data_IF_613653111715
#
_entry.id   IF_613653111715
#
_cell.length_a   1.000
_cell.length_b   1.000
_cell.length_c   1.000
_cell.angle_alpha   90.00
_cell.angle_beta   90.00
_cell.angle_gamma   90.00
#
_symmetry.space_group_name_H-M   'P 1'
#
loop_
_entity.id
_entity.type
_entity.pdbx_description
1 polymer ?
#
# COMPACT_ATOMS: atom_id res chain seq x y z
N UNK A 1 -48.13 1.79 30.81
CA UNK A 1 -48.41 2.33 29.42
C UNK A 1 -48.03 1.00 28.89
N UNK A 2 -48.54 0.25 28.23
CA UNK A 2 -47.86 -0.86 27.41
C UNK A 2 -47.60 -0.40 26.14
N UNK A 3 -46.02 -0.68 25.97
CA UNK A 3 -45.24 -0.30 24.70
C UNK A 3 -45.94 -1.73 24.33
N UNK A 4 -46.39 -1.59 22.60
CA UNK A 4 -46.87 -2.32 21.54
C UNK A 4 -45.84 -3.06 21.33
N UNK A 5 -45.62 -4.15 20.89
CA UNK A 5 -44.13 -4.66 19.80
C UNK A 5 -43.88 -4.39 18.30
N UNK A 6 -45.18 -3.83 17.88
CA UNK A 6 -45.39 -2.80 16.84
C UNK A 6 -44.31 -1.35 16.95
N UNK A 7 -44.82 -0.96 17.85
CA UNK A 7 -43.69 0.25 18.68
C UNK A 7 -42.25 0.04 18.82
N UNK A 8 -41.56 -1.12 19.17
CA UNK A 8 -40.45 -1.41 19.32
C UNK A 8 -39.86 -1.62 18.03
N UNK A 9 -40.21 -2.25 17.43
CA UNK A 9 -39.84 -2.58 16.17
C UNK A 9 -39.68 -1.34 15.12
N UNK A 10 -40.81 -0.23 15.26
CA UNK A 10 -40.71 0.76 14.45
C UNK A 10 -39.54 1.96 15.15
N UNK A 11 -39.42 1.71 15.99
CA UNK A 11 -37.87 2.68 16.64
C UNK A 11 -36.81 1.73 16.07
N UNK A 12 -36.24 0.44 16.35
CA UNK A 12 -35.38 -0.19 15.85
C UNK A 12 -35.21 0.11 14.32
N UNK A 13 -36.07 0.26 13.70
CA UNK A 13 -35.78 0.56 12.26
C UNK A 13 -35.28 2.02 11.82
N UNK A 14 -36.22 2.99 12.59
CA UNK A 14 -35.64 4.08 11.95
C UNK A 14 -33.99 4.57 13.07
N UNK A 15 -33.93 3.95 13.89
CA UNK A 15 -32.86 3.72 14.12
C UNK A 15 -31.23 3.26 13.51
N UNK A 16 -32.01 1.61 12.95
CA UNK A 16 -31.26 1.43 12.04
C UNK A 16 -30.77 2.09 10.44
N UNK A 17 -31.97 2.86 10.26
CA UNK A 17 -31.83 3.79 8.91
C UNK A 17 -30.91 5.25 9.31
N UNK A 18 -30.75 5.63 10.28
CA UNK A 18 -29.98 6.91 10.43
C UNK A 18 -29.08 6.31 10.69
N UNK A 19 -28.61 5.12 11.62
CA UNK A 19 -26.84 4.59 11.43
C UNK A 19 -26.64 4.20 10.07
N UNK A 20 -27.20 4.04 8.93
CA UNK A 20 -26.90 3.97 7.56
C UNK A 20 -26.68 4.69 7.02
N UNK A 21 -27.32 5.87 7.13
CA UNK A 21 -27.55 7.25 6.87
C UNK A 21 -26.28 8.09 7.15
N UNK A 22 -25.93 8.01 9.00
CA UNK A 22 -24.76 8.66 9.28
C UNK A 22 -23.20 7.76 8.37
N UNK A 23 -23.29 6.67 8.51
CA UNK A 23 -22.44 6.00 7.72
C UNK A 23 -22.14 6.22 6.52
N UNK A 24 -23.21 6.05 5.11
CA UNK A 24 -23.30 6.58 4.04
C UNK A 24 -22.78 7.94 4.00
N UNK A 25 -23.28 8.67 4.35
CA UNK A 25 -22.66 10.25 4.60
C UNK A 25 -21.25 10.23 5.46
N UNK A 26 -20.77 9.69 6.14
CA UNK A 26 -19.28 9.79 6.59
C UNK A 26 -18.55 9.21 4.99
N UNK A 27 -18.64 8.38 4.88
CA UNK A 27 -17.88 7.54 3.39
C UNK A 27 -17.86 8.23 2.43
N UNK A 28 -19.32 9.15 2.43
CA UNK A 28 -19.13 10.20 0.66
C UNK A 28 -18.36 11.44 0.96
N UNK A 29 -18.79 12.05 2.41
CA UNK A 29 -17.46 12.92 3.02
C UNK A 29 -15.85 12.58 2.73
N UNK A 30 -15.86 11.64 3.17
CA UNK A 30 -14.69 10.76 2.88
C UNK A 30 -13.90 10.59 1.84
N UNK A 31 -14.89 10.20 0.84
CA UNK A 31 -14.31 10.48 -0.80
C UNK A 31 -14.60 11.16 -1.27
N UNK A 32 -15.14 12.32 -1.26
CA UNK A 32 -15.08 13.46 -1.59
C UNK A 32 -13.51 14.23 -1.23
N UNK A 33 -13.40 14.58 0.19
CA UNK A 33 -12.08 14.75 0.94
C UNK A 33 -10.80 13.92 -0.07
N UNK A 34 -11.13 12.87 0.15
CA UNK A 34 -9.88 11.90 -0.60
C UNK A 34 -9.36 12.21 -2.05
N UNK A 35 -10.72 12.43 -2.64
CA UNK A 35 -10.39 13.43 -4.11
C UNK A 35 -9.89 14.68 -4.06
N UNK A 36 -10.62 15.23 -2.98
CA UNK A 36 -9.75 16.91 -3.20
C UNK A 36 -8.22 16.67 -2.52
N UNK A 37 -8.05 15.74 -2.03
CA UNK A 37 -6.67 15.40 -1.54
C UNK A 37 -5.50 15.40 -2.70
N UNK A 38 -6.13 14.39 -3.28
CA UNK A 38 -5.11 14.28 -4.33
C UNK A 38 -5.31 14.50 -6.14
N UNK A 39 -6.74 15.86 -6.27
CA UNK A 39 -6.67 16.36 -7.26
C UNK A 39 -5.80 17.05 -7.46
N UNK A 40 -4.72 17.71 -7.51
CA UNK A 40 -3.91 18.38 -7.67
C UNK A 40 -2.40 18.10 -7.97
N UNK A 41 -2.27 16.30 -8.29
CA UNK A 41 -2.15 16.02 -8.62
C UNK A 41 -1.66 15.35 -9.75
N UNK A 42 -0.57 15.20 -10.65
CA UNK A 42 -0.10 14.95 -12.21
C UNK A 42 -0.73 13.46 -12.35
N UNK A 43 -1.58 13.06 -13.18
CA UNK A 43 -1.99 11.36 -13.49
C UNK A 43 -1.03 11.25 -14.49
N UNK A 44 -0.85 9.78 -15.04
CA UNK A 44 0.31 9.12 -15.83
C UNK A 44 -1.10 9.09 -17.51
N UNK A 45 -2.30 9.23 -17.19
CA UNK A 45 -3.43 9.44 -18.23
C UNK A 45 -4.89 9.54 -17.90
N UNK A 46 -6.12 9.30 -18.60
CA UNK A 46 -7.21 9.75 -18.51
C UNK A 46 -7.46 8.35 -17.41
N UNK A 47 -8.55 8.67 -16.68
CA UNK A 47 -8.84 7.67 -15.96
C UNK A 47 -10.41 6.83 -16.05
N UNK A 48 -10.10 5.47 -16.23
CA UNK A 48 -11.55 5.09 -16.11
C UNK A 48 -12.20 5.23 -14.69
N UNK A 49 -13.37 5.03 -15.03
CA UNK A 49 -14.76 5.59 -13.46
C UNK A 49 -14.45 3.79 -12.63
N UNK A 50 -14.25 2.78 -13.46
CA UNK A 50 -14.31 2.24 -12.18
C UNK A 50 -13.28 1.05 -11.78
N UNK A 51 -12.39 1.11 -13.38
CA UNK A 51 -10.69 0.32 -13.09
C UNK A 51 -9.60 1.23 -12.47
N UNK A 52 -9.55 2.28 -12.68
CA UNK A 52 -8.87 3.55 -12.10
C UNK A 52 -7.71 3.76 -13.82
N UNK A 53 -6.97 3.42 -12.98
CA UNK A 53 -5.57 3.33 -14.32
C UNK A 53 -4.94 2.10 -14.52
N UNK A 54 -5.75 1.22 -14.15
CA UNK A 54 -5.42 -0.36 -14.49
C UNK A 54 -5.20 -0.70 -15.93
N UNK A 55 -6.41 -0.04 -16.45
CA UNK A 55 -6.25 -0.55 -17.92
C UNK A 55 -5.23 0.35 -18.97
N UNK A 56 -4.37 1.02 -18.05
CA UNK A 56 -2.84 2.30 -18.81
C UNK A 56 -1.99 0.81 -18.65
N UNK A 57 -1.81 -0.30 -17.95
CA UNK A 57 -1.04 -0.70 -17.48
C UNK A 57 -0.94 -2.24 -18.45
N UNK A 58 0.49 -2.49 -19.39
CA UNK A 58 0.46 -3.06 -20.02
C UNK A 58 1.34 -4.43 -19.46
N UNK A 59 1.12 -5.50 -20.25
CA UNK A 59 0.80 -6.72 -19.78
C UNK A 59 2.06 -6.94 -19.20
N UNK A 60 2.46 -7.72 -17.86
CA UNK A 60 3.95 -8.16 -16.86
C UNK A 60 5.01 -8.25 -17.90
N UNK A 61 6.32 -8.03 -17.25
CA UNK A 61 7.72 -8.08 -17.96
C UNK A 61 7.86 -6.75 -18.46
N UNK A 62 8.59 -6.91 -19.31
CA UNK A 62 9.69 -6.13 -19.97
C UNK A 62 8.65 -4.93 -20.50
N UNK A 63 7.66 -4.79 -20.83
CA UNK A 63 6.60 -4.47 -21.78
C UNK A 63 6.14 -2.86 -20.22
N UNK A 64 5.60 -3.35 -19.31
CA UNK A 64 5.27 -2.80 -18.38
C UNK A 64 6.28 -1.95 -17.24
N UNK A 65 7.87 -2.75 -17.15
CA UNK A 65 8.98 -2.05 -17.24
C UNK A 65 9.06 -0.42 -18.12
N UNK A 66 9.19 -1.21 -19.52
CA UNK A 66 9.51 0.50 -20.35
C UNK A 66 8.21 1.47 -20.30
N UNK A 67 6.86 0.97 -19.30
CA UNK A 67 5.57 1.66 -19.46
C UNK A 67 6.36 2.99 -18.23
N UNK A 68 6.64 2.24 -17.29
CA UNK A 68 7.14 2.63 -15.95
C UNK A 68 8.20 3.59 -16.26
N UNK A 69 9.19 3.68 -17.20
CA UNK A 69 10.06 4.38 -17.27
C UNK A 69 9.57 5.28 -18.11
N UNK A 70 9.27 5.33 -19.13
CA UNK A 70 8.48 6.47 -20.14
C UNK A 70 7.74 7.56 -19.25
N UNK A 71 6.68 6.53 -18.23
CA UNK A 71 6.13 7.60 -17.37
C UNK A 71 6.34 8.13 -16.35
N UNK A 72 7.20 7.87 -16.13
CA UNK A 72 8.62 8.61 -14.98
C UNK A 72 9.09 9.79 -15.96
N UNK A 73 9.36 9.16 -17.12
CA UNK A 73 10.07 10.43 -17.81
C UNK A 73 9.00 11.47 -18.00
N UNK A 74 7.73 11.06 -18.10
CA UNK A 74 6.65 12.34 -18.73
C UNK A 74 6.49 13.29 -17.09
N UNK A 75 6.63 12.14 -15.80
CA UNK A 75 6.18 12.69 -14.63
C UNK A 75 6.93 12.74 -13.84
N UNK A 76 8.31 13.31 -14.41
CA UNK A 76 9.42 12.98 -13.16
C UNK A 76 9.64 12.91 -11.83
N UNK A 77 8.51 14.01 -11.00
CA UNK A 77 8.61 14.03 -9.45
C UNK A 77 7.96 12.97 -9.24
N UNK A 78 6.31 13.15 -9.25
CA UNK A 78 5.41 12.88 -8.77
C UNK A 78 4.38 12.41 -9.26
N UNK A 79 3.29 11.32 -9.19
CA UNK A 79 2.04 11.37 -9.76
C UNK A 79 1.19 10.36 -9.45
N UNK A 80 -0.32 10.65 -9.21
CA UNK A 80 -1.45 9.63 -8.61
C UNK A 80 -1.61 8.73 -9.70
N UNK A 81 -1.09 7.27 -9.20
CA UNK A 81 -2.12 6.49 -9.93
C UNK A 81 -3.56 5.40 -9.08
N UNK A 82 -4.84 5.52 -9.29
CA UNK A 82 -5.71 5.10 -8.98
C UNK A 82 -5.69 3.83 -9.41
N UNK A 83 -6.09 2.83 -8.61
CA UNK A 83 -6.78 1.49 -8.19
C UNK A 83 -8.30 1.55 -8.10
N UNK A 84 -8.73 1.39 -9.46
CA UNK A 84 -9.89 1.65 -8.92
C UNK A 84 -10.81 3.36 -8.58
N UNK A 85 -12.20 3.35 -7.75
CA UNK A 85 -12.87 4.81 -7.76
C UNK A 85 -12.14 5.32 -6.15
N UNK A 86 -11.54 4.11 -5.73
CA UNK A 86 -11.40 4.81 -4.13
C UNK A 86 -9.85 4.25 -3.48
N UNK A 87 -8.98 4.40 -4.52
CA UNK A 87 -7.64 3.77 -4.22
C UNK A 87 -6.50 4.61 -4.80
N UNK A 88 -6.26 5.94 -4.51
CA UNK A 88 -5.23 6.79 -4.88
C UNK A 88 -3.53 5.94 -3.90
N UNK A 89 -2.96 6.31 -5.30
CA UNK A 89 -1.41 5.83 -4.26
C UNK A 89 -0.55 6.77 -5.57
N UNK A 90 0.61 7.72 -4.28
CA UNK A 90 1.49 8.08 -5.05
C UNK A 90 2.50 7.75 -5.15
N UNK A 91 2.53 7.60 -6.98
CA UNK A 91 4.19 7.36 -7.54
C UNK A 91 5.68 8.32 -7.47
N UNK A 92 6.43 8.28 -6.34
CA UNK A 92 7.76 9.30 -5.99
C UNK A 92 8.49 8.48 -7.29
N UNK A 93 9.32 9.60 -8.49
CA UNK A 93 10.10 8.98 -9.03
C UNK A 93 11.25 9.94 -8.91
N UNK A 94 11.24 10.88 -8.14
CA UNK A 94 12.58 12.01 -8.08
C UNK A 94 12.94 11.44 -6.78
N UNK A 95 14.79 11.57 -6.29
CA UNK A 95 15.28 11.31 -5.39
C UNK A 95 15.24 12.27 -4.02
N UNK A 96 14.56 13.58 -4.53
CA UNK A 96 13.83 14.33 -3.23
C UNK A 96 12.99 14.15 -2.88
N UNK A 97 11.88 13.37 -3.64
CA UNK A 97 10.52 13.06 -2.81
C UNK A 97 10.67 12.24 -2.33
N UNK A 98 11.58 11.29 -2.38
CA UNK A 98 11.34 9.40 -1.73
C UNK A 98 12.25 9.77 -0.90
N UNK A 99 12.87 10.47 -0.68
CA UNK A 99 14.00 11.30 0.63
C UNK A 99 13.08 11.73 1.66
N UNK A 100 12.02 12.39 1.06
CA UNK A 100 11.01 13.23 2.33
C UNK A 100 10.48 11.71 3.31
N UNK A 101 9.65 11.01 2.50
CA UNK A 101 9.58 9.74 3.12
C UNK A 101 9.96 8.67 3.53
N UNK A 102 11.63 7.85 3.07
CA UNK A 102 12.05 7.23 3.07
C UNK A 102 12.80 7.68 4.51
N UNK A 103 12.99 8.78 4.91
CA UNK A 103 13.52 9.40 6.46
C UNK A 103 12.70 9.21 7.61
N UNK A 104 11.22 8.86 7.37
CA UNK A 104 10.19 8.53 8.54
C UNK A 104 10.32 7.16 8.70
N UNK A 105 10.17 7.12 9.85
CA UNK A 105 9.36 5.86 10.78
C UNK A 105 8.62 5.05 10.59
N UNK A 106 7.19 5.45 9.36
CA UNK A 106 6.18 5.44 8.96
C UNK A 106 6.42 3.85 8.81
N UNK A 107 4.75 3.41 9.60
CA UNK A 107 4.84 1.25 9.45
C UNK A 107 4.37 1.50 7.64
N UNK A 108 4.52 -0.13 7.91
CA UNK A 108 4.61 -0.50 6.10
C UNK A 108 2.56 -1.04 6.46
N UNK A 109 1.96 -0.05 5.29
CA UNK A 109 0.63 -0.96 5.04
C UNK A 109 0.25 -2.45 5.14
N UNK A 110 0.18 -2.80 6.41
CA UNK A 110 -0.15 -4.20 6.12
C UNK A 110 -1.83 -4.37 6.57
N UNK A 111 -2.28 -3.40 6.89
CA UNK A 111 -4.12 -3.37 6.86
C UNK A 111 -4.47 -3.68 5.59
N UNK A 112 -6.00 -3.48 5.62
CA UNK A 112 -6.49 -4.56 4.36
C UNK A 112 -6.38 -2.94 3.51
N UNK A 113 -6.30 -4.48 2.25
CA UNK A 113 -5.59 -3.13 1.01
C UNK A 113 -4.60 -2.79 0.70
N UNK A 114 -3.90 -3.20 1.70
CA UNK A 114 -2.48 -2.60 1.77
C UNK A 114 -1.90 -4.19 0.74
N UNK A 115 0.03 -3.87 0.30
CA UNK A 115 0.23 -4.67 -0.78
C UNK A 115 0.70 -5.45 0.09
N UNK A 116 1.08 -4.93 1.64
CA UNK A 116 2.02 -6.02 2.33
C UNK A 116 1.59 -6.95 3.29
N UNK A 117 -0.26 -6.98 3.15
CA UNK A 117 -1.26 -7.54 3.75
C UNK A 117 -1.09 -9.17 3.27
N UNK A 118 -0.74 -9.30 1.65
CA UNK A 118 -0.91 -10.36 1.15
C UNK A 118 0.34 -11.34 1.04
N UNK A 119 1.56 -10.66 2.19
CA UNK A 119 2.37 -11.63 2.45
C UNK A 119 2.53 -11.94 4.13
N UNK A 120 1.35 -11.64 4.87
CA UNK A 120 1.19 -11.87 6.22
C UNK A 120 1.10 -13.33 6.44
N UNK A 121 0.02 -13.88 5.73
CA UNK A 121 -0.18 -15.56 6.03
C UNK A 121 1.01 -16.30 5.78
N UNK A 122 1.73 -15.76 5.00
CA UNK A 122 3.01 -16.65 4.53
C UNK A 122 4.24 -16.52 5.25
N UNK A 123 4.78 -15.00 5.52
CA UNK A 123 6.02 -14.32 6.06
C UNK A 123 5.50 -14.57 7.68
N UNK A 124 4.30 -14.19 8.18
CA UNK A 124 4.07 -13.68 9.58
C UNK A 124 4.89 -12.28 9.71
N UNK A 125 4.78 -11.96 11.18
CA UNK A 125 5.20 -10.77 11.32
C UNK A 125 6.61 -10.45 11.75
N UNK A 126 7.02 -11.01 10.86
CA UNK A 126 8.81 -10.55 10.45
C UNK A 126 9.11 -9.62 10.40
N UNK A 127 10.56 -9.33 10.17
CA UNK A 127 11.34 -8.21 10.03
C UNK A 127 10.67 -6.97 8.64
N UNK A 128 10.17 -7.86 7.78
CA UNK A 128 10.03 -7.32 6.80
C UNK A 128 8.11 -6.69 6.82
N UNK A 129 7.70 -7.04 7.48
CA UNK A 129 6.09 -6.65 7.76
C UNK A 129 5.85 -5.95 9.03
N UNK A 130 7.04 -6.09 10.30
CA UNK A 130 6.66 -5.99 11.25
C UNK A 130 6.97 -3.72 10.94
N UNK A 131 6.46 -3.53 12.35
CA UNK A 131 6.36 -1.90 12.30
C UNK A 131 6.97 -1.71 13.93
N UNK A 132 7.41 -0.16 13.63
CA UNK A 132 7.45 0.58 15.03
C UNK A 132 8.52 -0.65 15.75
N UNK A 133 8.43 -0.30 17.43
CA UNK A 133 9.32 -0.78 18.36
C UNK A 133 10.15 -2.49 17.81
N UNK A 134 8.78 -2.97 17.20
CA UNK A 134 9.31 -3.99 16.80
C UNK A 134 9.91 -4.63 16.05
N UNK A 135 9.90 -3.49 14.44
CA UNK A 135 10.71 -3.89 13.53
C UNK A 135 12.14 -3.18 13.87
N UNK A 136 12.67 -2.55 15.11
CA UNK A 136 13.52 -1.97 15.30
C UNK A 136 14.41 -2.65 16.39
N UNK A 137 13.83 -3.69 17.50
CA UNK A 137 13.95 -4.61 17.87
C UNK A 137 14.62 -5.86 16.92
N UNK A 138 13.77 -5.92 16.26
CA UNK A 138 14.28 -7.45 15.64
C UNK A 138 15.50 -6.59 14.81
N UNK A 139 15.56 -5.79 14.10
CA UNK A 139 16.41 -5.54 13.14
C UNK A 139 17.86 -4.94 13.99
N UNK A 140 18.04 -4.22 15.10
CA UNK A 140 18.90 -4.49 16.10
C UNK A 140 19.66 -5.69 16.34
N UNK A 141 18.26 -6.82 16.13
CA UNK A 141 18.97 -8.35 17.04
C UNK A 141 19.66 -8.97 15.37
N UNK A 142 19.10 -8.33 14.09
CA UNK A 142 19.49 -9.55 12.55
C UNK A 142 20.79 -8.47 12.04
N UNK A 143 21.16 -7.35 12.35
CA UNK A 143 22.19 -6.84 12.31
C UNK A 143 23.37 -7.42 12.07
N UNK A 144 23.90 -8.00 13.33
CA UNK A 144 25.58 -8.36 13.54
C UNK A 144 25.25 -9.59 12.48
N UNK A 145 24.04 -10.52 12.54
CA UNK A 145 24.29 -11.41 11.15
C UNK A 145 24.86 -11.19 10.07
N UNK A 146 24.61 -9.87 9.15
CA UNK A 146 24.86 -9.41 8.18
C UNK A 146 26.57 -8.76 8.11
N UNK A 147 27.28 -8.39 9.09
CA UNK A 147 28.74 -8.15 9.45
C UNK A 147 29.68 -8.88 8.40
N UNK A 148 30.51 -8.22 7.91
CA UNK A 148 31.20 -9.04 6.50
C UNK A 148 31.96 -9.56 7.16
N UNK A 149 32.46 -10.04 8.32
CA UNK A 149 33.39 -10.82 8.75
C UNK A 149 32.57 -12.31 8.94
N UNK A 150 31.29 -12.47 9.11
CA UNK A 150 30.55 -13.31 8.95
C UNK A 150 29.78 -13.56 7.83
N UNK A 151 29.68 -12.69 6.99
CA UNK A 151 29.65 -12.81 5.47
C UNK A 151 30.88 -13.70 4.86
N UNK A 152 32.24 -12.88 5.36
CA UNK A 152 33.07 -13.64 4.51
C UNK A 152 33.76 -15.18 4.08
N UNK A 153 33.48 -16.84 5.25
CA UNK A 153 33.51 -17.55 5.31
C UNK A 153 32.36 -18.00 3.80
N UNK A 154 31.29 -16.86 3.71
CA UNK A 154 29.84 -17.91 2.80
C UNK A 154 30.60 -17.74 1.00
N UNK A 155 31.39 -17.04 0.90
CA UNK A 155 32.44 -17.13 -0.78
C UNK A 155 32.63 -18.18 -1.21
N UNK A 156 33.14 -19.14 0.21
CA UNK A 156 33.12 -20.40 -0.20
C UNK A 156 32.52 -21.34 -0.88
N UNK A 157 31.59 -21.21 0.18
CA UNK A 157 30.38 -21.55 0.12
C UNK A 157 29.49 -21.56 -1.16
N UNK A 158 29.49 -20.23 -1.70
CA UNK A 158 29.10 -19.64 -3.07
C UNK A 158 29.50 -20.48 -4.44
N UNK A 159 30.72 -19.84 -4.02
CA UNK A 159 31.67 -21.18 -5.02
C UNK A 159 31.11 -21.98 -5.17
N UNK A 160 31.42 -22.93 -4.24
CA UNK A 160 31.13 -24.68 -4.39
C UNK A 160 29.76 -24.94 -4.87
N UNK A 161 28.97 -24.00 -4.79
CA UNK A 161 27.51 -23.60 -4.62
C UNK A 161 27.54 -23.65 -6.42
N UNK A 162 27.76 -22.61 -6.92
CA UNK A 162 28.44 -22.21 -8.52
C UNK A 162 29.00 -23.30 -9.25
N UNK A 163 29.89 -23.96 -9.03
CA UNK A 163 30.94 -25.14 -9.52
C UNK A 163 29.88 -26.06 -9.54
N UNK A 164 28.54 -26.92 -8.36
CA UNK A 164 28.17 -27.63 -8.99
C UNK A 164 26.85 -27.66 -9.85
N UNK A 165 26.34 -26.25 -9.84
CA UNK A 165 25.59 -26.00 -10.99
C UNK A 165 26.03 -25.85 -12.58
N UNK A 166 27.11 -25.36 -12.58
CA UNK A 166 27.83 -25.11 -13.68
C UNK A 166 28.41 -26.63 -14.58
#
# INVERSE_FOLDING_TARGET
MSVSPGSVTATLLVGLVIYILTVVLREIIGYINLRKTFSGLPEPGKRHWLYGHLHLLPEPGEKLIRWAQETTGRLPRIYCFWTGPFRPSVMLNHPETASVLLKTAEPKPVQWGGAYRHALPWLGEGLLLAGGAKWARSRRLLTPAFHFDILRPYQNIYNEAADLLL
#
